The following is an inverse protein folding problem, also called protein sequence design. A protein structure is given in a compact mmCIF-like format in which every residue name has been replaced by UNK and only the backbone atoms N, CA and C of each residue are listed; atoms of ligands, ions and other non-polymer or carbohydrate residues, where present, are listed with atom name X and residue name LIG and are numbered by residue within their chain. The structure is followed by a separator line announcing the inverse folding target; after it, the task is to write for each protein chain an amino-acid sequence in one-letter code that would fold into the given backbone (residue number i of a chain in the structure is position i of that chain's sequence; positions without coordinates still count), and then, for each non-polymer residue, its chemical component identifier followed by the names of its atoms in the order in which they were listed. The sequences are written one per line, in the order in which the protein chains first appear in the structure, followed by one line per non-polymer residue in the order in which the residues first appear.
data_IF_876954583003
#
_entry.id   IF_876954583003
#
_cell.length_a   1.000
_cell.length_b   1.000
_cell.length_c   1.000
_cell.angle_alpha   90.00
_cell.angle_beta   90.00
_cell.angle_gamma   90.00
#
_symmetry.space_group_name_H-M   'P 1'
#
loop_
_entity.id
_entity.type
_entity.pdbx_description
1 polymer ?
#
# COMPACT_ATOMS: atom_id res chain seq x y z
N UNK A 1 -10.95 -5.55 6.41
CA UNK A 1 -9.69 -6.38 6.45
C UNK A 1 -9.49 -6.27 4.75
N UNK A 2 -8.75 -5.12 4.31
CA UNK A 2 -8.43 -5.22 3.01
C UNK A 2 -7.15 -4.07 2.74
N UNK A 3 -5.68 -4.77 3.52
CA UNK A 3 -4.76 -4.01 2.35
C UNK A 3 -3.88 -5.13 2.15
N UNK A 4 -3.55 -4.96 0.75
CA UNK A 4 -2.87 -5.74 -0.15
C UNK A 4 -1.57 -4.87 0.08
N UNK A 5 -0.76 -5.71 1.21
CA UNK A 5 0.75 -5.96 0.91
C UNK A 5 1.36 -6.95 0.32
N UNK A 6 1.91 -6.57 -0.90
CA UNK A 6 2.72 -7.86 -1.74
C UNK A 6 4.37 -7.29 -0.93
N UNK A 7 4.71 -9.26 -0.83
CA UNK A 7 6.07 -9.53 -0.72
C UNK A 7 6.59 -9.76 -1.95
N UNK A 8 7.84 -9.03 -1.77
CA UNK A 8 8.15 -9.63 -3.09
C UNK A 8 10.07 -9.16 -3.08
N UNK A 9 10.26 -10.66 -3.00
CA UNK A 9 11.58 -10.77 -2.86
C UNK A 9 12.81 -11.11 -3.98
N UNK A 10 14.19 -10.35 -4.08
CA UNK A 10 14.29 -10.35 -5.53
C UNK A 10 15.66 -11.22 -5.00
N UNK A 11 15.40 -12.48 -5.56
CA UNK A 11 16.52 -13.08 -5.60
C UNK A 11 16.47 -14.73 -5.78
N UNK A 12 16.02 -14.80 -6.87
CA UNK A 12 16.10 -16.32 -6.61
C UNK A 12 14.66 -17.64 -6.24
N UNK A 13 13.72 -16.82 -5.63
CA UNK A 13 12.43 -17.43 -4.90
C UNK A 13 11.93 -16.18 -4.75
N UNK A 14 10.56 -15.81 -5.27
CA UNK A 14 9.90 -14.43 -5.57
C UNK A 14 8.73 -15.38 -4.61
N UNK A 15 7.88 -15.48 -3.70
CA UNK A 15 6.81 -15.69 -2.88
C UNK A 15 6.10 -14.58 -2.25
N UNK A 16 5.14 -14.57 -2.55
CA UNK A 16 3.99 -13.38 -2.62
C UNK A 16 3.04 -14.44 -1.40
N UNK A 17 2.49 -13.57 -0.34
CA UNK A 17 1.56 -14.28 0.26
C UNK A 17 0.72 -13.52 0.56
N UNK A 18 -0.53 -13.97 0.13
CA UNK A 18 -2.09 -13.36 0.07
C UNK A 18 -2.98 -14.02 0.64
N UNK A 19 -3.92 -13.49 1.36
CA UNK A 19 -5.37 -14.14 2.37
C UNK A 19 -5.82 -14.60 1.29
N UNK A 20 -6.62 -16.17 1.94
CA UNK A 20 -7.43 -17.04 1.02
C UNK A 20 -8.57 -16.82 0.31
N UNK A 21 -9.39 -15.82 1.00
CA UNK A 21 -10.40 -15.52 0.53
C UNK A 21 -11.16 -13.67 1.31
N UNK A 22 -11.95 -13.26 0.46
CA UNK A 22 -12.47 -11.84 0.93
C UNK A 22 -12.54 -10.22 0.29
N UNK A 23 -11.40 -10.81 0.05
CA UNK A 23 -11.48 -8.99 -0.45
C UNK A 23 -11.32 -9.15 -2.21
N UNK A 24 -12.19 -8.31 -2.67
CA UNK A 24 -11.91 -8.42 -4.65
C UNK A 24 -10.76 -9.51 -5.42
N UNK A 25 -10.62 -10.20 -5.77
CA UNK A 25 -9.27 -10.89 -5.95
C UNK A 25 -8.45 -9.87 -6.62
N UNK A 26 -7.99 -9.26 -6.05
CA UNK A 26 -6.83 -8.36 -7.06
C UNK A 26 -5.79 -9.70 -8.33
N UNK A 27 -6.03 -10.05 -9.40
CA UNK A 27 -5.32 -10.69 -10.59
C UNK A 27 -3.99 -10.77 -10.19
N UNK A 28 -3.56 -10.81 -9.24
CA UNK A 28 -1.95 -10.61 -8.67
C UNK A 28 -1.33 -11.29 -9.51
N UNK A 29 -1.75 -13.12 -9.89
CA UNK A 29 -1.14 -13.99 -11.03
C UNK A 29 -0.94 -12.96 -12.22
N UNK A 30 -1.91 -12.34 -12.92
CA UNK A 30 -1.41 -10.90 -14.09
C UNK A 30 -0.70 -10.02 -13.96
N UNK A 31 0.11 -9.66 -12.40
CA UNK A 31 1.00 -8.94 -12.42
C UNK A 31 2.48 -9.33 -13.02
N UNK A 32 3.28 -8.49 -13.50
CA UNK A 32 4.49 -8.87 -14.36
C UNK A 32 5.60 -9.23 -13.28
N UNK A 33 4.96 -9.42 -11.92
CA UNK A 33 6.10 -10.41 -10.72
C UNK A 33 5.88 -11.71 -11.68
N UNK A 34 5.00 -12.43 -12.00
CA UNK A 34 4.49 -13.50 -12.14
C UNK A 34 5.45 -13.96 -13.45
N UNK A 35 4.82 -12.75 -14.76
CA UNK A 35 5.75 -13.09 -16.20
C UNK A 35 7.30 -13.19 -15.40
N UNK A 36 7.88 -12.81 -14.33
CA UNK A 36 9.17 -12.65 -14.55
C UNK A 36 9.51 -13.71 -13.00
N UNK A 37 8.82 -14.70 -13.32
CA UNK A 37 9.07 -16.07 -12.56
C UNK A 37 8.62 -15.97 -10.43
N UNK A 38 7.50 -15.26 -10.61
CA UNK A 38 6.87 -15.28 -9.07
C UNK A 38 6.21 -16.41 -8.52
N UNK A 39 6.07 -16.63 -7.63
CA UNK A 39 5.25 -17.76 -7.44
C UNK A 39 4.23 -17.23 -6.35
N UNK A 40 2.83 -17.32 -6.35
CA UNK A 40 2.21 -16.91 -5.33
C UNK A 40 2.03 -18.48 -4.28
N UNK A 41 1.65 -18.10 -3.04
CA UNK A 41 1.64 -18.79 -1.67
C UNK A 41 0.31 -18.30 -1.03
N UNK A 42 -0.89 -18.97 -1.08
CA UNK A 42 -1.95 -18.47 -0.40
C UNK A 42 -2.12 -19.04 1.02
N UNK A 43 -2.23 -18.40 1.81
CA UNK A 43 -1.87 -18.98 3.18
C UNK A 43 -2.88 -18.07 4.26
N UNK A 44 -4.10 -18.53 4.98
CA UNK A 44 -4.48 -18.49 5.78
C UNK A 44 -5.83 -17.38 5.27
N UNK A 45 -6.87 -17.08 6.51
CA UNK A 45 -8.15 -15.83 6.32
C UNK A 45 -7.66 -14.62 5.74
N UNK A 46 -6.75 -14.45 6.77
CA UNK A 46 -6.69 -12.84 7.51
C UNK A 46 -5.13 -12.76 6.86
N UNK A 47 -4.83 -11.48 6.40
CA UNK A 47 -3.42 -11.05 6.16
C UNK A 47 -2.36 -10.97 7.17
N UNK A 48 -3.15 -10.99 8.51
CA UNK A 48 -1.53 -11.58 9.59
C UNK A 48 -1.63 -12.87 9.38
N UNK A 49 -2.24 -13.82 9.11
CA UNK A 49 -2.21 -14.90 8.71
C UNK A 49 -0.55 -15.76 7.86
N UNK A 50 -1.19 -14.55 6.91
CA UNK A 50 -0.30 -14.80 5.43
C UNK A 50 1.13 -14.50 5.61
N UNK A 51 0.92 -13.02 6.37
CA UNK A 51 1.99 -12.49 6.85
C UNK A 51 3.30 -13.04 7.73
N UNK A 52 2.53 -13.67 9.04
CA UNK A 52 3.34 -14.56 10.02
C UNK A 52 3.79 -15.85 8.79
N UNK A 53 3.61 -16.41 8.20
CA UNK A 53 4.38 -17.69 6.75
C UNK A 53 5.23 -17.22 6.34
N UNK A 54 5.21 -15.66 5.69
CA UNK A 54 6.36 -15.03 4.69
C UNK A 54 7.08 -14.83 6.09
N UNK A 55 7.40 -14.70 7.08
CA UNK A 55 8.24 -14.13 8.05
C UNK A 55 8.71 -15.51 8.51
N UNK A 56 7.82 -16.13 8.60
CA UNK A 56 8.94 -17.78 8.84
C UNK A 56 9.72 -18.80 7.58
N UNK A 57 9.01 -18.23 6.72
CA UNK A 57 9.89 -18.47 5.49
C UNK A 57 11.09 -17.40 5.19
N UNK A 58 10.84 -16.86 5.54
CA UNK A 58 12.41 -15.56 5.40
C UNK A 58 13.48 -16.18 6.47
N UNK A 59 13.12 -16.83 7.40
CA UNK A 59 14.39 -17.65 8.55
C UNK A 59 15.02 -18.73 7.53
N UNK A 60 14.03 -19.04 6.35
CA UNK A 60 15.18 -20.24 5.13
C UNK A 60 16.50 -19.51 5.13
N UNK A 61 17.52 -19.66 4.71
CA UNK A 61 18.48 -19.49 3.83
C UNK A 61 17.77 -19.12 2.33
N UNK A 62 18.57 -18.33 2.09
CA UNK A 62 18.26 -17.85 0.67
C UNK A 62 16.45 -17.33 0.18
N UNK A 63 16.24 -16.69 1.58
CA UNK A 63 14.77 -16.25 1.89
C UNK A 63 14.83 -14.95 2.21
N UNK A 64 14.24 -13.39 1.79
CA UNK A 64 14.31 -12.42 2.64
C UNK A 64 12.81 -11.97 2.53
N UNK A 65 12.32 -11.45 3.83
CA UNK A 65 10.71 -10.89 3.84
C UNK A 65 11.03 -9.05 3.32
N UNK A 66 10.44 -8.86 2.56
CA UNK A 66 10.21 -7.84 2.58
C UNK A 66 9.12 -6.80 2.23
N UNK A 67 9.31 -6.35 3.41
CA UNK A 67 8.20 -5.25 4.57
C UNK A 67 7.39 -4.19 3.13
N UNK A 68 6.09 -3.99 3.42
CA UNK A 68 5.36 -3.59 1.98
C UNK A 68 5.54 -1.84 2.60
N UNK A 69 6.07 -1.46 3.81
CA UNK A 69 5.97 0.11 3.80
C UNK A 69 7.34 0.02 4.83
N UNK A 70 7.36 -0.61 6.25
CA UNK A 70 8.01 -0.67 7.05
C UNK A 70 9.57 -1.07 7.00
N UNK A 71 10.04 -1.10 5.50
CA UNK A 71 11.71 -1.62 5.50
C UNK A 71 12.42 -0.61 4.95
N UNK A 72 13.40 0.38 5.45
CA UNK A 72 14.26 1.50 4.97
C UNK A 72 14.04 1.61 3.84
N UNK A 73 14.83 0.48 3.01
CA UNK A 73 14.76 1.01 1.39
C UNK A 73 14.01 0.91 0.96
N UNK A 74 12.67 0.11 1.15
CA UNK A 74 11.03 0.51 0.60
C UNK A 74 11.18 2.10 0.63
N UNK A 75 10.73 2.70 2.06
CA UNK A 75 10.59 4.05 2.50
C UNK A 75 11.54 4.83 1.64
N UNK A 76 13.23 4.54 1.40
CA UNK A 76 14.27 5.35 0.78
C UNK A 76 13.54 5.27 -0.83
N UNK A 77 13.17 3.74 -0.91
CA UNK A 77 12.52 4.14 -2.86
C UNK A 77 10.86 4.72 -2.92
N UNK A 78 10.41 5.09 -1.88
CA UNK A 78 9.57 5.77 -1.98
C UNK A 78 9.23 7.03 -2.08
N UNK A 79 10.57 7.17 -1.49
CA UNK A 79 10.95 9.15 -1.80
C UNK A 79 11.21 9.46 -2.68
N UNK A 80 11.38 8.58 -3.47
CA UNK A 80 11.82 9.04 -4.77
C UNK A 80 10.80 10.22 -5.60
N UNK A 81 9.58 9.48 -5.19
CA UNK A 81 8.45 10.05 -5.88
C UNK A 81 8.44 11.73 -5.07
N UNK A 82 8.76 11.74 -4.00
CA UNK A 82 8.86 13.33 -3.10
C UNK A 82 9.58 14.38 -3.65
N UNK A 83 10.88 13.54 -4.07
CA UNK A 83 11.81 14.01 -4.22
C UNK A 83 11.91 14.65 -6.46
N UNK A 84 10.97 13.90 -6.74
CA UNK A 84 10.68 14.61 -8.21
C UNK A 84 9.81 15.26 -8.16
N UNK A 85 8.57 15.24 -7.34
CA UNK A 85 7.88 16.55 -7.13
C UNK A 85 8.46 17.92 -7.01
N UNK A 86 9.52 17.69 -6.06
CA UNK A 86 10.86 18.43 -5.72
C UNK A 86 11.41 19.26 -6.85
N UNK A 87 11.70 18.18 -7.65
CA UNK A 87 12.46 18.36 -8.73
C UNK A 87 11.65 19.32 -9.74
N UNK A 88 10.68 18.95 -9.74
CA UNK A 88 9.80 19.50 -10.87
C UNK A 88 8.95 21.20 -10.56
N UNK A 89 8.49 20.55 -8.84
CA UNK A 89 8.36 22.38 -8.10
C UNK A 89 8.65 22.63 -7.11
N UNK A 90 10.10 23.52 -7.13
CA UNK A 90 11.20 23.94 -5.82
C UNK A 90 10.56 24.55 -4.85
N UNK A 91 9.84 24.96 -5.32
CA UNK A 91 8.55 26.23 -4.37
C UNK A 91 7.14 25.00 -3.70
N UNK A 92 7.17 24.12 -3.79
CA UNK A 92 6.15 23.12 -3.30
C UNK A 92 6.46 23.62 -1.54
N UNK A 93 5.67 24.07 -0.61
CA UNK A 93 5.35 23.95 0.26
C UNK A 93 4.38 22.49 1.06
N UNK A 94 4.01 22.26 0.31
CA UNK A 94 2.66 21.40 0.92
C UNK A 94 2.26 20.14 0.31
N UNK A 95 2.92 18.76 0.72
CA UNK A 95 2.37 17.80 -0.26
C UNK A 95 1.31 16.90 0.14
N UNK A 96 0.23 16.58 -0.51
CA UNK A 96 -1.09 15.69 -0.25
C UNK A 96 -1.02 14.36 -0.37
N UNK A 97 -0.85 13.51 0.21
CA UNK A 97 -0.64 11.99 0.25
C UNK A 97 -1.67 10.66 0.97
N UNK A 98 -2.28 10.25 0.23
CA UNK A 98 -2.97 9.08 1.08
C UNK A 98 -2.24 8.08 1.48
N UNK A 99 -2.39 7.63 2.55
CA UNK A 99 -1.81 6.78 3.65
C UNK A 99 -2.33 6.07 4.50
N UNK A 100 -2.11 4.65 4.19
CA UNK A 100 -1.90 3.30 4.30
C UNK A 100 -0.96 3.15 5.36
N UNK A 101 -0.17 2.01 5.28
CA UNK A 101 1.15 2.05 5.72
C UNK A 101 2.29 2.68 6.39
N UNK A 102 2.13 4.05 5.64
CA UNK A 102 3.43 4.95 5.96
C UNK A 102 4.35 5.32 5.01
N UNK A 103 4.74 4.12 4.57
CA UNK A 103 5.93 4.37 3.53
C UNK A 103 6.42 5.48 2.76
N UNK A 104 4.67 5.59 1.56
CA UNK A 104 4.73 6.82 1.39
C UNK A 104 5.65 7.83 1.68
N UNK A 105 4.62 8.22 2.80
CA UNK A 105 4.46 9.76 3.27
C UNK A 105 5.57 9.70 4.27
N UNK A 106 6.38 8.65 4.75
CA UNK A 106 7.77 8.81 5.66
C UNK A 106 8.65 8.91 4.15
N UNK A 107 8.69 8.48 3.52
CA UNK A 107 9.53 8.71 2.24
C UNK A 107 9.17 10.03 1.61
N UNK A 108 8.74 10.90 1.37
CA UNK A 108 8.16 11.73 0.93
C UNK A 108 8.52 12.92 2.15
N UNK A 109 8.48 12.84 2.97
CA UNK A 109 8.76 13.89 3.94
C UNK A 109 10.07 14.01 4.46
N UNK A 110 11.45 12.86 4.54
CA UNK A 110 12.55 12.85 4.35
C UNK A 110 13.19 13.74 3.25
N UNK A 111 12.43 14.22 2.02
CA UNK A 111 13.01 14.95 0.95
C UNK A 111 12.45 16.01 0.61
N UNK A 112 10.90 16.54 1.08
CA UNK A 112 10.33 17.75 1.09
C UNK A 112 10.97 19.16 2.31
N UNK A 113 11.26 20.23 2.20
CA UNK A 113 11.39 20.93 2.77
C UNK A 113 10.07 21.50 3.60
N UNK A 114 8.83 21.44 2.84
CA UNK A 114 7.56 21.27 3.53
C UNK A 114 6.96 20.99 4.26
N UNK A 115 5.57 21.19 4.11
CA UNK A 115 5.09 20.05 5.00
C UNK A 115 3.88 18.72 4.60
N UNK A 116 3.79 17.83 5.36
CA UNK A 116 2.82 15.98 4.18
C UNK A 116 1.36 16.73 4.46
N UNK A 117 0.34 16.93 4.30
CA UNK A 117 -0.94 16.57 4.65
C UNK A 117 -1.61 15.36 4.37
N UNK A 118 -1.82 14.06 5.18
CA UNK A 118 -2.23 12.83 5.12
C UNK A 118 -3.76 12.36 5.16
N UNK A 119 -3.81 11.73 4.04
CA UNK A 119 -5.03 11.38 4.13
C UNK A 119 -5.46 9.97 3.93
N UNK A 120 -6.72 9.61 5.07
CA UNK A 120 -7.17 8.46 5.50
C UNK A 120 -8.54 8.44 4.77
N UNK A 121 -9.35 6.92 4.55
CA UNK A 121 -10.58 7.10 4.92
C UNK A 121 -11.69 6.89 5.98
N UNK A 122 -12.23 7.61 6.44
CA UNK A 122 -12.89 7.72 7.89
C UNK A 122 -13.31 6.08 8.27
N UNK A 123 -13.23 5.37 7.42
CA UNK A 123 -13.12 3.89 7.67
C UNK A 123 -12.17 2.58 7.78
N UNK A 124 -10.97 3.54 7.35
CA UNK A 124 -9.25 3.11 7.52
C UNK A 124 -8.53 4.16 7.95
N UNK A 125 -8.43 4.12 9.35
CA UNK A 125 -7.95 5.34 9.91
C UNK A 125 -6.13 4.86 10.70
N UNK A 126 -5.75 3.94 10.27
CA UNK A 126 -4.83 3.40 11.29
C UNK A 126 -3.66 4.78 11.58
N UNK A 127 -3.30 5.81 10.53
CA UNK A 127 -2.32 6.63 11.19
C UNK A 127 -3.10 7.48 12.48
N UNK A 128 -3.91 8.21 11.60
CA UNK A 128 -4.71 9.12 13.05
C UNK A 128 -5.03 7.97 14.20
N UNK A 129 -5.11 7.00 14.49
CA UNK A 129 -5.50 6.21 15.58
C UNK A 129 -4.01 5.82 16.39
N UNK A 130 -2.74 5.82 16.12
CA UNK A 130 -1.64 5.55 16.12
C UNK A 130 -1.07 6.77 16.60
N UNK A 131 -1.31 8.23 15.66
CA UNK A 131 -0.93 9.83 16.55
C UNK A 131 -1.76 9.71 17.35
N UNK A 132 -2.97 9.51 17.67
CA UNK A 132 -4.13 9.80 18.80
C UNK A 132 -3.45 8.59 19.96
N UNK A 133 -2.91 7.14 19.76
CA UNK A 133 -2.37 6.41 21.24
C UNK A 133 -0.91 7.45 21.57
N UNK A 134 0.18 8.12 20.55
CA UNK A 134 1.12 8.82 20.79
C UNK A 134 2.06 6.75 20.33
N UNK A 135 1.76 6.12 19.47
CA UNK A 135 2.41 4.31 19.32
C UNK A 135 1.25 3.79 18.52
N UNK A 136 2.00 2.96 18.03
CA UNK A 136 1.29 1.95 16.71
C UNK A 136 0.28 1.54 17.70
N UNK A 137 -1.06 1.21 17.02
CA UNK A 137 -2.45 1.33 17.63
C UNK A 137 -3.25 0.10 16.41
N UNK A 138 -3.89 -0.35 16.78
CA UNK A 138 -4.63 -1.61 16.18
C UNK A 138 -5.87 -0.79 15.82
N UNK A 139 -6.17 -0.56 14.85
CA UNK A 139 -7.72 0.63 14.09
C UNK A 139 -8.44 -0.63 13.50
N UNK A 140 -9.78 -0.28 14.10
CA UNK A 140 -10.94 -0.92 13.09
C UNK A 140 -10.97 -0.69 11.50
N UNK A 141 -11.29 -1.52 10.82
CA UNK A 141 -11.08 -1.19 9.63
C UNK A 141 -13.14 -1.34 8.76
N UNK A 142 -13.35 -0.40 8.56
CA UNK A 142 -14.89 -0.66 7.98
C UNK A 142 -15.08 -0.88 6.52
N UNK A 143 -16.30 -1.28 5.75
CA UNK A 143 -16.45 -1.57 4.74
C UNK A 143 -16.03 -0.37 3.45
N UNK A 144 -15.49 -0.48 2.53
CA UNK A 144 -15.09 0.00 1.72
C UNK A 144 -16.63 0.95 1.11
N UNK A 145 -17.00 2.14 1.03
CA UNK A 145 -18.13 2.79 1.27
C UNK A 145 -18.69 2.15 -0.61
N UNK A 146 -19.84 1.83 -0.59
CA UNK A 146 -20.18 1.68 -2.26
C UNK A 146 -20.26 3.10 -2.88
N UNK A 147 -19.90 2.73 -4.14
CA UNK A 147 -19.74 4.14 -5.00
C UNK A 147 -20.75 4.71 -4.97
N UNK A 148 -20.91 6.19 -5.21
CA UNK A 148 -22.69 6.73 -5.29
C UNK A 148 -23.32 6.79 -6.31
N UNK A 149 -24.35 6.12 -6.30
CA UNK A 149 -25.03 5.61 -7.69
C UNK A 149 -25.12 7.12 -8.54
N UNK A 150 -24.64 6.86 -9.35
CA UNK A 150 -24.91 7.61 -10.47
C UNK A 150 -26.22 6.88 -11.15
N UNK A 151 -27.36 8.44 -10.92
CA UNK A 151 -28.54 8.32 -11.82
C UNK A 151 -28.74 7.72 -12.78
N UNK A 152 -29.49 6.46 -13.64
CA UNK A 152 -29.40 6.19 -15.15
C UNK A 152 -30.10 7.69 -15.66
N UNK A 153 -28.96 8.29 -16.56
CA UNK A 153 -29.18 9.16 -17.45
C UNK A 153 -28.54 10.78 -17.06
N UNK A 154 -27.69 10.72 -16.66
CA UNK A 154 -26.98 11.86 -15.79
C UNK A 154 -25.37 11.55 -16.83
N UNK A 155 -25.55 10.72 -17.06
CA UNK A 155 -24.03 10.86 -18.64
C UNK A 155 -24.53 12.15 -19.73
N UNK A 156 -24.12 12.85 -19.55
CA UNK A 156 -24.08 14.41 -20.40
C UNK A 156 -23.64 13.51 -21.88
N UNK A 157 -24.92 13.88 -22.84
CA UNK A 157 -24.19 13.56 -24.11
C UNK A 157 -22.89 14.41 -24.44
N UNK A 158 -21.97 14.13 -25.27
CA UNK A 158 -20.81 14.73 -25.76
C UNK A 158 -21.66 15.41 -26.90
N UNK A 159 -21.76 16.98 -26.05
CA UNK A 159 -21.85 17.93 -27.23
C UNK A 159 -20.83 17.68 -28.00
N UNK A 160 -20.90 17.11 -29.49
CA UNK A 160 -20.11 17.86 -30.80
C UNK A 160 -20.09 19.13 -30.74
N UNK A 161 -19.35 19.51 -30.85
CA UNK A 161 -19.16 20.82 -31.75
C UNK A 161 -17.61 21.01 -32.52
#
# INVERSE_FOLDING_TARGET
MAQAGAALGLAGLRVSACPGTGAAAVPLETSRAFAAGARLVRHGAAFAEAASVAVDAAARPDHRFVHPYGDPAVVVGQGDAGAEIVADEPAVDTVVAAVGGGGLVAGTVLVIAGRAVVVEPEGCRCLHDALAAGKPANSPVGPWPSPPRVPPGSAGSPSRS
#
